data_IF_543270291617
#
_entry.id   IF_543270291617
#
_cell.length_a   1.000
_cell.length_b   1.000
_cell.length_c   1.000
_cell.angle_alpha   90.00
_cell.angle_beta   90.00
_cell.angle_gamma   90.00
#
_symmetry.space_group_name_H-M   'P 1'
#
loop_
_entity.id
_entity.type
_entity.pdbx_description
1 polymer ?
#
# COMPACT_ATOMS: atom_id res chain seq x y z
N UNK A 1 -37.34 30.75 -13.62
CA UNK A 1 -37.10 29.58 -12.68
C UNK A 1 -37.55 28.20 -13.03
N UNK A 2 -36.38 27.12 -13.53
CA UNK A 2 -36.96 25.50 -13.28
C UNK A 2 -35.79 24.97 -12.70
N UNK A 3 -35.69 24.38 -11.34
CA UNK A 3 -34.83 23.61 -10.79
C UNK A 3 -34.59 21.99 -11.02
N UNK A 4 -33.71 21.77 -12.17
CA UNK A 4 -33.19 20.88 -12.22
C UNK A 4 -33.04 20.03 -10.97
N UNK A 5 -33.48 19.00 -10.64
CA UNK A 5 -33.34 17.50 -10.02
C UNK A 5 -32.00 17.12 -10.27
N UNK A 6 -31.29 17.19 -9.07
CA UNK A 6 -30.09 17.01 -9.57
C UNK A 6 -30.37 14.81 -9.20
N UNK A 7 -29.95 14.27 -10.16
CA UNK A 7 -29.97 12.74 -9.99
C UNK A 7 -28.61 12.78 -9.74
N UNK A 8 -28.22 12.10 -8.65
CA UNK A 8 -26.91 11.36 -8.26
C UNK A 8 -26.98 10.30 -8.78
N UNK A 9 -26.19 9.95 -9.68
CA UNK A 9 -25.88 9.02 -10.44
C UNK A 9 -24.95 8.23 -9.31
N UNK A 10 -25.75 7.43 -8.94
CA UNK A 10 -24.74 6.39 -8.30
C UNK A 10 -24.46 5.18 -8.95
N UNK A 11 -23.30 5.45 -9.60
CA UNK A 11 -22.27 4.49 -9.93
C UNK A 11 -22.14 3.10 -9.11
N UNK A 12 -23.08 1.98 -9.51
CA UNK A 12 -22.64 0.53 -8.87
C UNK A 12 -21.59 -0.10 -9.48
N UNK A 13 -20.48 0.31 -8.69
CA UNK A 13 -19.14 -0.23 -9.14
C UNK A 13 -19.47 -1.53 -9.21
N UNK A 14 -19.31 -2.66 -10.23
CA UNK A 14 -19.49 -3.94 -10.22
C UNK A 14 -18.16 -4.66 -9.75
N UNK A 15 -18.29 -5.28 -8.42
CA UNK A 15 -17.03 -5.88 -7.90
C UNK A 15 -17.13 -7.53 -8.46
N UNK A 16 -16.91 -7.11 -9.98
CA UNK A 16 -16.25 -8.62 -10.48
C UNK A 16 -14.00 -8.73 -10.10
N UNK A 17 -13.83 -9.49 -10.35
CA UNK A 17 -12.68 -9.96 -9.82
C UNK A 17 -11.19 -8.55 -10.95
N UNK A 18 -10.22 -8.18 -10.90
CA UNK A 18 -9.60 -7.36 -11.21
C UNK A 18 -9.26 -8.42 -12.99
N UNK A 19 -9.37 -7.44 -13.82
CA UNK A 19 -8.68 -7.68 -15.15
C UNK A 19 -7.06 -8.60 -15.03
N UNK A 20 -6.93 -9.51 -15.35
CA UNK A 20 -5.76 -10.34 -15.34
C UNK A 20 -4.47 -9.87 -15.57
N UNK A 21 -4.50 -8.57 -16.39
CA UNK A 21 -3.35 -7.47 -16.29
C UNK A 21 -3.31 -7.03 -15.41
N UNK A 22 -4.10 -6.37 -14.47
CA UNK A 22 -3.87 -5.62 -13.50
C UNK A 22 -3.51 -6.03 -12.02
N UNK A 23 -3.72 -7.57 -11.96
CA UNK A 23 -3.36 -8.66 -11.13
C UNK A 23 -1.68 -8.95 -11.58
N UNK A 24 -1.56 -8.83 -12.63
CA UNK A 24 0.20 -9.36 -12.72
C UNK A 24 0.69 -7.88 -12.94
N UNK A 25 -0.08 -7.05 -12.98
CA UNK A 25 1.01 -4.90 -12.53
C UNK A 25 1.27 -5.14 -10.77
N UNK A 26 -0.38 -5.46 -10.39
CA UNK A 26 -0.03 -5.37 -8.75
C UNK A 26 0.95 -6.66 -8.01
N UNK A 27 1.02 -7.63 -8.61
CA UNK A 27 2.06 -8.77 -8.67
C UNK A 27 3.77 -8.29 -8.45
N UNK A 28 3.79 -7.36 -9.89
CA UNK A 28 5.14 -6.87 -10.39
C UNK A 28 5.28 -5.38 -9.16
N UNK A 29 4.40 -4.63 -9.02
CA UNK A 29 5.11 -3.46 -8.14
C UNK A 29 4.36 -4.00 -6.35
N UNK A 30 4.29 -5.56 -6.35
CA UNK A 30 4.31 -6.21 -4.93
C UNK A 30 6.28 -6.70 -4.57
N UNK A 31 6.48 -6.83 -5.85
CA UNK A 31 8.32 -7.28 -6.28
C UNK A 31 8.59 -5.86 -5.56
N UNK A 32 8.52 -4.82 -6.41
CA UNK A 32 9.38 -3.88 -6.05
C UNK A 32 9.34 -3.39 -5.03
N UNK A 33 7.87 -2.99 -4.31
CA UNK A 33 7.73 -2.75 -2.72
C UNK A 33 8.47 -3.50 -1.76
N UNK A 34 8.45 -4.89 -1.51
CA UNK A 34 9.43 -5.82 -1.03
C UNK A 34 10.69 -5.31 -1.07
N UNK A 35 11.11 -5.21 -1.87
CA UNK A 35 12.77 -4.82 -2.36
C UNK A 35 13.05 -3.89 -1.58
N UNK A 36 12.45 -2.62 -2.04
CA UNK A 36 12.07 -1.34 -0.93
C UNK A 36 12.03 -1.69 0.71
N UNK A 37 11.19 -2.34 0.90
CA UNK A 37 10.96 -2.54 2.17
C UNK A 37 12.55 -3.31 3.13
N UNK A 38 12.93 -4.54 2.23
CA UNK A 38 14.34 -4.76 2.58
C UNK A 38 15.33 -4.16 2.50
N UNK A 39 15.42 -2.86 1.96
CA UNK A 39 16.25 -2.27 1.50
C UNK A 39 16.21 -1.03 3.24
N UNK A 40 14.91 -0.56 3.13
CA UNK A 40 15.13 0.40 4.26
C UNK A 40 15.13 -0.36 5.97
N UNK A 41 14.71 -1.42 5.45
CA UNK A 41 15.21 -2.48 6.73
C UNK A 41 16.55 -2.72 7.40
N UNK A 42 17.16 -2.59 5.95
CA UNK A 42 19.04 -2.76 6.33
C UNK A 42 19.58 -1.49 6.78
N UNK A 43 18.39 -0.54 6.32
CA UNK A 43 19.45 0.60 6.76
C UNK A 43 18.69 1.15 8.07
N UNK A 44 17.84 1.05 9.17
CA UNK A 44 17.15 1.27 9.65
C UNK A 44 15.66 1.78 9.90
N UNK A 45 15.24 1.67 8.43
CA UNK A 45 14.19 2.77 8.58
C UNK A 45 12.69 1.31 8.82
N UNK A 46 11.62 1.94 9.18
CA UNK A 46 10.99 1.78 9.46
C UNK A 46 8.87 2.60 9.62
N UNK A 47 8.24 2.09 9.53
CA UNK A 47 7.08 2.92 9.04
C UNK A 47 6.10 3.05 10.46
N UNK A 48 6.35 4.30 11.18
CA UNK A 48 5.66 4.29 12.72
C UNK A 48 4.28 5.34 12.21
N UNK A 49 3.35 4.89 12.10
CA UNK A 49 1.93 5.68 12.24
C UNK A 49 1.68 6.36 10.76
N UNK A 50 1.96 5.26 10.01
CA UNK A 50 2.17 5.84 8.08
C UNK A 50 3.12 7.05 7.89
N UNK A 51 4.24 7.19 8.83
CA UNK A 51 5.36 7.88 8.35
C UNK A 51 6.73 7.24 8.28
N UNK A 52 7.67 7.14 7.23
CA UNK A 52 8.56 6.58 7.43
C UNK A 52 9.76 7.20 8.41
N UNK A 53 10.32 6.37 9.34
CA UNK A 53 11.11 7.15 10.30
C UNK A 53 12.51 6.34 10.66
N UNK A 54 13.63 6.65 10.30
CA UNK A 54 14.83 6.45 10.91
C UNK A 54 15.53 5.56 12.62
N UNK A 55 14.75 4.43 13.08
CA UNK A 55 15.17 3.80 14.37
C UNK A 55 17.00 3.50 14.46
N UNK A 56 16.70 3.94 15.66
CA UNK A 56 18.25 3.65 16.32
C UNK A 56 18.38 2.12 16.00
N UNK A 57 19.22 1.16 15.16
CA UNK A 57 18.85 -0.24 15.26
C UNK A 57 20.06 -0.55 16.50
N UNK A 58 19.29 -0.94 17.76
CA UNK A 58 20.72 -0.82 18.65
C UNK A 58 21.02 -2.31 18.70
N UNK A 59 21.80 -2.68 18.34
CA UNK A 59 22.66 -4.70 17.83
C UNK A 59 22.03 -5.53 18.95
N UNK A 60 20.94 -5.45 19.69
CA UNK A 60 20.59 -5.91 20.63
C UNK A 60 19.13 -6.82 20.86
N UNK A 61 18.50 -6.14 19.71
CA UNK A 61 17.30 -6.41 19.97
C UNK A 61 17.14 -7.78 18.55
N UNK A 62 16.79 -8.51 19.08
CA UNK A 62 16.41 -9.86 18.85
C UNK A 62 15.09 -10.10 17.78
N UNK A 63 15.32 -9.94 16.44
CA UNK A 63 13.93 -9.75 15.29
C UNK A 63 12.60 -10.54 16.28
N UNK A 64 11.61 -9.48 15.83
CA UNK A 64 10.23 -9.85 16.50
C UNK A 64 9.86 -11.52 15.65
N UNK A 65 9.49 -12.62 16.54
CA UNK A 65 9.03 -13.92 15.60
C UNK A 65 8.09 -13.69 15.19
N UNK A 66 8.23 -14.40 13.79
CA UNK A 66 7.15 -14.49 12.69
C UNK A 66 5.56 -14.87 13.50
#
# INVERSE_FOLDING_TARGET
MKMLHGQRHKEIIEKGPLPEEALLILYELSQVLKRIHIRMRKEGYTMINGEIQKVAIDKNEVPPTQ
#
